data_IF_319138366464
#
_entry.id   IF_319138366464
#
_cell.length_a   1.000
_cell.length_b   1.000
_cell.length_c   1.000
_cell.angle_alpha   90.00
_cell.angle_beta   90.00
_cell.angle_gamma   90.00
#
_symmetry.space_group_name_H-M   'P 1'
#
loop_
_entity.id
_entity.type
_entity.pdbx_description
1 polymer ?
#
# COMPACT_ATOMS: atom_id res chain seq x y z
N UNK A 1 -8.29 5.81 12.23
CA UNK A 1 -8.15 6.94 11.96
C UNK A 1 -9.43 7.05 10.76
N UNK A 2 -9.93 8.47 10.41
CA UNK A 2 -11.11 9.05 9.58
C UNK A 2 -10.15 9.91 8.00
N UNK A 3 -10.61 9.71 6.94
CA UNK A 3 -9.99 10.76 5.95
C UNK A 3 -11.67 11.32 5.49
N UNK A 4 -11.40 11.93 4.34
CA UNK A 4 -12.18 12.68 3.14
C UNK A 4 -12.56 11.87 2.43
N UNK A 5 -13.87 11.63 2.28
CA UNK A 5 -14.07 10.78 0.78
C UNK A 5 -14.30 11.70 -0.65
N UNK A 6 -13.50 10.81 -1.41
CA UNK A 6 -13.61 12.26 -2.69
C UNK A 6 -15.06 11.26 -3.47
N UNK A 7 -15.25 12.08 -4.72
CA UNK A 7 -16.34 11.98 -5.35
C UNK A 7 -16.41 10.59 -6.26
N UNK A 8 -15.87 9.89 -6.20
CA UNK A 8 -15.58 8.45 -6.58
C UNK A 8 -15.54 7.40 -5.65
N UNK A 9 -15.46 7.71 -3.91
CA UNK A 9 -15.83 6.76 -2.93
C UNK A 9 -14.56 6.61 -1.96
N UNK A 10 -13.22 7.18 -2.70
CA UNK A 10 -11.82 7.13 -2.50
C UNK A 10 -12.05 7.61 -1.19
N UNK A 11 -11.94 7.02 0.11
CA UNK A 11 -11.28 7.82 1.50
C UNK A 11 -9.93 7.81 0.91
N UNK A 12 -9.32 9.43 0.92
CA UNK A 12 -7.91 10.28 1.23
C UNK A 12 -7.55 10.38 2.56
N UNK A 13 -6.71 9.91 3.15
CA UNK A 13 -5.74 9.92 4.23
C UNK A 13 -4.63 10.38 4.10
N UNK A 14 -4.34 11.50 4.62
CA UNK A 14 -2.71 11.74 4.99
C UNK A 14 -1.88 11.92 5.40
N UNK A 15 -0.63 10.84 5.99
CA UNK A 15 0.02 10.64 7.08
C UNK A 15 1.48 10.98 6.87
N UNK A 16 1.66 11.63 8.12
CA UNK A 16 3.30 11.95 8.11
C UNK A 16 4.31 11.29 8.89
N UNK A 17 4.09 9.40 8.17
CA UNK A 17 4.83 8.74 9.15
C UNK A 17 4.31 7.19 8.52
N UNK A 18 5.30 6.48 8.65
CA UNK A 18 5.29 5.30 8.24
C UNK A 18 4.64 3.91 9.55
N UNK A 19 5.12 4.82 10.80
CA UNK A 19 4.24 4.26 11.54
C UNK A 19 3.04 4.29 11.88
N UNK A 20 2.29 5.37 11.45
CA UNK A 20 0.79 5.82 11.41
C UNK A 20 0.42 4.92 10.09
N UNK A 21 0.81 5.01 9.03
CA UNK A 21 0.47 4.20 8.09
C UNK A 21 0.49 2.91 8.36
N UNK A 22 1.66 1.84 9.17
CA UNK A 22 1.47 0.51 9.64
C UNK A 22 -0.20 0.11 10.80
N UNK A 23 -0.29 1.30 11.70
CA UNK A 23 -1.03 1.02 12.28
C UNK A 23 -2.71 1.21 11.66
N UNK A 24 -2.44 1.77 10.78
CA UNK A 24 -3.78 2.16 9.60
C UNK A 24 -4.40 0.53 8.58
N UNK A 25 -2.93 -0.13 8.13
CA UNK A 25 -2.60 -1.30 7.48
C UNK A 25 -3.49 -2.32 8.55
N UNK A 26 -2.95 -2.25 9.90
CA UNK A 26 -3.53 -3.09 11.28
C UNK A 26 -4.77 -2.94 11.11
N UNK A 27 -5.39 -1.68 11.49
CA UNK A 27 -6.45 -1.47 11.35
C UNK A 27 -7.82 -1.69 10.44
N UNK A 28 -7.04 -1.62 9.51
CA UNK A 28 -8.28 -1.80 7.82
C UNK A 28 -8.15 -3.22 7.14
N UNK A 29 -7.54 -3.72 7.79
CA UNK A 29 -7.09 -5.32 7.32
C UNK A 29 -7.76 -5.91 8.87
N UNK A 30 -7.60 -5.93 9.80
CA UNK A 30 -8.25 -6.55 11.24
C UNK A 30 -6.72 -7.83 11.15
N UNK A 31 -5.11 -6.84 11.02
CA UNK A 31 -4.09 -7.70 10.84
C UNK A 31 -3.66 -7.34 12.33
N UNK A 32 -2.46 -8.32 12.99
CA UNK A 32 -1.86 -7.81 14.27
C UNK A 32 -0.79 -6.81 13.90
N UNK A 33 -0.49 -5.91 14.84
CA UNK A 33 0.31 -4.67 14.76
C UNK A 33 1.73 -5.21 14.10
N UNK A 34 2.18 -4.71 13.07
CA UNK A 34 3.65 -5.26 12.71
C UNK A 34 4.07 -4.05 11.87
N UNK A 35 5.46 -3.80 11.31
CA UNK A 35 6.17 -3.06 10.41
C UNK A 35 6.13 -3.61 9.11
N UNK A 36 4.57 -3.78 8.23
CA UNK A 36 4.51 -3.92 6.87
C UNK A 36 5.07 -2.93 6.47
N UNK A 37 5.34 -1.29 6.60
CA UNK A 37 6.02 -0.81 5.21
C UNK A 37 7.70 -0.77 5.35
N UNK A 38 8.32 -1.56 6.27
CA UNK A 38 9.44 -1.93 6.23
C UNK A 38 9.79 -2.90 6.01
N UNK A 39 8.64 -4.41 6.61
CA UNK A 39 9.30 -5.60 6.41
C UNK A 39 8.56 -6.44 5.47
N UNK A 40 9.12 -7.01 4.75
CA UNK A 40 8.35 -7.25 3.76
C UNK A 40 7.80 -8.71 3.62
N UNK A 41 8.35 -9.36 4.95
CA UNK A 41 7.37 -10.47 4.88
C UNK A 41 5.96 -10.11 5.89
N UNK A 42 5.60 -8.95 6.78
CA UNK A 42 4.42 -8.58 6.89
C UNK A 42 3.83 -8.05 5.88
N UNK A 43 4.72 -6.99 5.10
CA UNK A 43 3.41 -6.71 3.79
C UNK A 43 3.16 -7.41 3.10
N UNK A 44 3.65 -8.89 2.86
CA UNK A 44 3.00 -9.94 2.08
C UNK A 44 1.64 -10.84 3.01
N UNK A 45 1.39 -10.32 4.15
CA UNK A 45 0.18 -10.89 4.79
C UNK A 45 -0.81 -10.14 4.16
N UNK A 46 -0.58 -8.97 4.07
CA UNK A 46 -1.85 -8.71 2.73
C UNK A 46 -2.17 -9.00 1.49
N UNK A 47 -0.78 -9.72 0.81
CA UNK A 47 -1.08 -10.25 -0.16
C UNK A 47 -1.84 -11.85 -0.20
N UNK A 48 -1.40 -12.44 1.72
CA UNK A 48 -2.44 -13.44 1.91
C UNK A 48 -3.75 -13.21 2.24
N UNK A 49 -4.06 -11.96 3.00
CA UNK A 49 -5.40 -11.37 2.78
C UNK A 49 -6.32 -11.57 1.98
N UNK A 50 -5.75 -10.45 0.74
CA UNK A 50 -6.55 -10.98 -0.80
C UNK A 50 -6.61 -12.02 -0.89
N UNK A 51 -5.85 -12.87 -1.11
CA UNK A 51 -6.23 -14.20 -1.55
C UNK A 51 -6.94 -14.89 -0.74
N UNK A 52 -7.56 -14.37 0.27
CA UNK A 52 -8.64 -14.99 1.00
C UNK A 52 -10.02 -14.57 1.26
N UNK A 53 -10.01 -13.39 0.73
CA UNK A 53 -11.34 -12.66 1.02
C UNK A 53 -11.43 -11.86 -0.11
N UNK A 54 -11.04 -12.08 -1.82
CA UNK A 54 -11.28 -11.53 -3.01
C UNK A 54 -11.54 -13.11 -3.82
N UNK A 55 -12.84 -13.05 -4.44
CA UNK A 55 -13.11 -14.24 -5.14
C UNK A 55 -11.93 -14.35 -6.82
N UNK A 56 -11.35 -13.37 -6.69
CA UNK A 56 -10.60 -13.20 -8.35
C UNK A 56 -8.95 -12.66 -7.81
N UNK A 57 -8.67 -13.42 -7.02
CA UNK A 57 -7.46 -12.41 -5.98
C UNK A 57 -6.69 -12.39 -7.61
N UNK A 58 -5.86 -11.29 -7.55
CA UNK A 58 -4.50 -10.77 -8.54
C UNK A 58 -3.69 -10.14 -7.47
N UNK A 59 -2.10 -10.79 -7.55
CA UNK A 59 -1.45 -9.91 -7.21
C UNK A 59 0.28 -10.32 -8.18
N UNK A 60 0.79 -8.85 -8.29
CA UNK A 60 2.15 -9.01 -9.37
C UNK A 60 3.21 -7.49 -8.58
N UNK A 61 3.97 -8.46 -8.29
CA UNK A 61 5.22 -7.47 -8.18
C UNK A 61 6.33 -7.52 -8.91
N UNK A 62 7.29 -6.30 -9.29
CA UNK A 62 8.02 -6.34 -10.11
C UNK A 62 9.41 -5.40 -9.37
N UNK A 63 10.85 -5.48 -10.04
CA UNK A 63 11.49 -4.14 -10.21
C UNK A 63 12.62 -4.24 -11.32
N UNK A 64 11.55 -3.24 -11.67
CA UNK A 64 12.74 -2.18 -13.21
C UNK A 64 13.03 -1.06 -12.91
N UNK A 65 14.14 -0.73 -13.29
CA UNK A 65 14.76 0.72 -13.17
C UNK A 65 14.14 1.12 -14.41
N UNK A 66 14.00 0.51 -15.64
CA UNK A 66 13.96 0.89 -17.00
C UNK A 66 12.35 1.09 -17.21
N UNK A 67 10.86 0.54 -16.47
CA UNK A 67 9.83 1.10 -16.35
C UNK A 67 9.52 1.79 -14.77
N UNK A 68 10.30 1.98 -13.71
CA UNK A 68 9.82 2.92 -12.91
C UNK A 68 10.26 4.68 -13.35
N UNK A 69 9.32 5.26 -12.15
CA UNK A 69 9.92 6.84 -11.79
C UNK A 69 11.19 6.37 -11.20
N UNK A 70 11.99 7.53 -11.28
CA UNK A 70 13.20 7.87 -11.02
C UNK A 70 12.78 7.90 -8.90
N UNK A 71 13.75 6.90 -8.33
CA UNK A 71 13.88 7.02 -6.79
C UNK A 71 12.72 5.91 -6.62
N UNK A 72 11.52 5.44 -7.36
CA UNK A 72 10.71 4.46 -6.82
C UNK A 72 10.51 3.26 -7.99
N UNK A 73 11.69 2.21 -7.78
CA UNK A 73 11.70 1.06 -8.76
C UNK A 73 10.76 -0.30 -8.39
N UNK A 74 10.14 -0.69 -7.66
CA UNK A 74 9.23 -1.45 -7.15
C UNK A 74 7.59 -1.07 -7.61
N UNK A 75 7.07 -1.85 -8.57
CA UNK A 75 5.77 -1.78 -9.13
C UNK A 75 5.52 -2.48 -8.40
N UNK A 76 3.93 -2.46 -7.65
CA UNK A 76 3.05 -3.44 -7.45
C UNK A 76 1.93 -3.48 -8.13
N UNK A 77 0.72 -4.52 -8.05
CA UNK A 77 -0.52 -4.37 -8.57
C UNK A 77 -1.74 -5.21 -7.51
N UNK A 78 -2.16 -5.37 -6.88
CA UNK A 78 -3.56 -6.21 -6.60
C UNK A 78 -4.40 -6.32 -7.46
N UNK A 79 -4.65 -5.23 -8.67
CA UNK A 79 -5.39 -5.38 -9.60
C UNK A 79 -4.50 -5.18 -11.05
N UNK A 80 -5.27 -6.33 -12.18
CA UNK A 80 -4.92 -6.31 -13.70
C UNK A 80 -4.97 -5.00 -14.15
N UNK A 81 -3.09 -4.71 -14.64
CA UNK A 81 -2.39 -3.90 -15.31
C UNK A 81 -2.68 -1.88 -14.77
N UNK A 82 -2.89 -2.38 -13.30
CA UNK A 82 -2.78 -1.11 -12.59
C UNK A 82 -1.25 -1.27 -11.48
N UNK A 83 -0.63 -0.14 -11.61
CA UNK A 83 1.14 -0.53 -10.40
C UNK A 83 0.53 0.43 -9.73
N UNK A 84 1.24 0.57 -8.36
CA UNK A 84 1.39 1.29 -7.53
C UNK A 84 2.92 1.39 -7.43
N UNK A 85 3.63 2.29 -7.82
CA UNK A 85 5.16 2.90 -7.36
C UNK A 85 5.78 3.48 -6.40
N UNK A 86 6.82 2.44 -5.57
CA UNK A 86 7.39 2.88 -4.56
C UNK A 86 8.98 2.55 -3.72
N UNK A 87 9.72 2.94 -3.29
CA UNK A 87 11.18 3.03 -3.41
C UNK A 87 11.77 1.75 -2.69
N UNK A 88 10.51 0.90 -2.16
CA UNK A 88 10.75 -0.60 -1.27
C UNK A 88 9.39 -1.69 -2.32
N UNK A 89 9.65 -2.60 -2.07
CA UNK A 89 8.47 -4.02 -2.23
C UNK A 89 7.21 -3.88 -1.30
N UNK A 90 7.99 -3.63 0.21
CA UNK A 90 6.79 -3.64 1.14
C UNK A 90 5.83 -2.37 1.10
N UNK A 91 6.47 -1.20 1.15
CA UNK A 91 5.85 0.29 0.89
C UNK A 91 4.63 0.07 -0.28
N UNK A 92 5.35 -0.10 -1.57
CA UNK A 92 4.49 -1.04 -2.63
C UNK A 92 3.33 -1.61 -2.33
N UNK A 93 3.38 -2.59 -1.64
CA UNK A 93 2.57 -4.01 -1.48
C UNK A 93 1.70 -2.96 -0.58
N UNK A 94 1.89 -1.98 0.32
CA UNK A 94 1.18 -1.67 1.54
C UNK A 94 0.28 -0.86 1.27
N UNK A 95 0.69 0.24 -0.19
CA UNK A 95 0.53 1.76 -0.44
C UNK A 95 -1.09 0.52 -1.25
N UNK A 96 -0.47 -0.21 -2.29
CA UNK A 96 -1.36 -0.62 -3.43
C UNK A 96 -2.73 -1.07 -2.82
N UNK A 97 -2.49 -2.19 -1.65
CA UNK A 97 -3.74 -3.06 -1.21
C UNK A 97 -4.69 -1.96 -0.45
N UNK A 98 -4.31 -1.17 0.13
CA UNK A 98 -4.67 0.17 0.59
C UNK A 98 -5.89 0.68 -0.21
N UNK A 99 -4.99 0.74 -1.83
CA UNK A 99 -5.92 1.34 -2.42
C UNK A 99 -7.15 0.29 -3.05
N UNK A 100 -6.55 -0.57 -3.62
CA UNK A 100 -7.09 -1.53 -4.17
C UNK A 100 -8.27 -2.28 -3.57
N UNK A 101 -7.89 -2.79 -2.35
CA UNK A 101 -8.57 -3.64 -1.27
C UNK A 101 -9.07 -2.61 -0.69
N UNK A 102 -9.44 -1.78 -0.41
CA UNK A 102 -9.66 -0.81 0.43
C UNK A 102 -10.31 0.50 0.18
N UNK A 103 -10.33 1.08 -1.03
CA UNK A 103 -10.78 2.32 -1.56
C UNK A 103 -9.97 3.11 -1.00
N UNK A 104 -8.76 2.89 -0.23
CA UNK A 104 -7.90 4.33 0.24
C UNK A 104 -6.93 4.18 0.02
N UNK A 105 -6.57 6.01 -0.72
CA UNK A 105 -5.56 6.27 -1.12
C UNK A 105 -4.59 7.28 -0.24
N UNK A 106 -4.04 6.94 0.25
CA UNK A 106 -2.51 7.58 1.56
C UNK A 106 -1.94 8.67 0.42
N UNK A 107 -2.21 9.85 0.96
CA UNK A 107 -0.80 10.56 0.73
C UNK A 107 0.43 10.90 1.94
N UNK A 108 1.63 10.49 1.92
CA UNK A 108 2.73 10.26 2.69
C UNK A 108 3.29 11.43 2.27
N UNK A 109 3.69 12.46 3.67
CA UNK A 109 4.23 13.70 3.45
C UNK A 109 5.58 13.11 4.66
N UNK A 110 5.96 12.61 4.17
CA UNK A 110 7.08 12.04 4.86
C UNK A 110 8.11 13.52 4.50
N UNK A 111 8.31 14.35 6.46
CA UNK A 111 9.16 15.17 6.28
C UNK A 111 10.21 14.94 5.44
N UNK A 112 10.81 15.97 4.39
CA UNK A 112 12.17 15.47 3.73
C UNK A 112 12.89 16.20 4.93
N UNK A 113 13.99 15.24 5.65
CA UNK A 113 14.61 15.51 6.71
C UNK A 113 15.85 16.76 6.04
N UNK A 114 15.74 18.14 6.37
CA UNK A 114 16.97 18.99 6.36
C UNK A 114 17.98 18.57 5.77
#
# INVERSE_FOLDING_TARGET
>A
MQGEIDQYGFERIQLTSLIALNQLIAERFDLPPRPYTTDLRAALELVIWALDHDDFPYFAIFKSADEAFPSKPFGVGFARKMWRYAETGALAICLDALYQLKQIEVDLKLDEAE
#
